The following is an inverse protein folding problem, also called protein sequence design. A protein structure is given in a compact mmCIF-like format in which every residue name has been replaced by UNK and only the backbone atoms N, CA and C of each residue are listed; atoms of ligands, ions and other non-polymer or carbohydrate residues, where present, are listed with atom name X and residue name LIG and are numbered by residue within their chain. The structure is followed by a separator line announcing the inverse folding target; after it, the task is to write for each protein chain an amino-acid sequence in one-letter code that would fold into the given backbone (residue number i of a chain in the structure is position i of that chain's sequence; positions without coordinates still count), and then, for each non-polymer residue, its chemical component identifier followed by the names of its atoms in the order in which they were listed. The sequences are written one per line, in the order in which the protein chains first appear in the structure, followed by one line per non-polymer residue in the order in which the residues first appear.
data_IF_406048296212
#
_entry.id   IF_406048296212
#
_cell.length_a   1.000
_cell.length_b   1.000
_cell.length_c   1.000
_cell.angle_alpha   90.00
_cell.angle_beta   90.00
_cell.angle_gamma   90.00
#
_symmetry.space_group_name_H-M   'P 1'
#
loop_
_entity.id
_entity.type
_entity.pdbx_description
1 polymer ?
#
# COMPACT_ATOMS: atom_id res chain seq x y z
N UNK A 1 47.12 18.86 27.79
CA UNK A 1 46.44 19.06 26.23
C UNK A 1 45.15 18.65 25.87
N UNK A 2 44.79 17.81 26.89
CA UNK A 2 43.15 18.01 26.77
C UNK A 2 42.29 18.99 26.72
N UNK A 3 42.11 19.38 27.91
CA UNK A 3 41.55 21.17 28.05
C UNK A 3 41.76 22.07 27.16
N UNK A 4 42.90 22.09 26.50
CA UNK A 4 43.45 23.23 25.88
C UNK A 4 42.71 22.81 24.06
N UNK A 5 42.83 21.68 24.02
CA UNK A 5 42.04 20.88 22.63
C UNK A 5 40.12 20.97 23.15
N UNK A 6 39.62 20.52 24.00
CA UNK A 6 38.60 20.92 24.51
C UNK A 6 38.32 22.80 23.92
N UNK A 7 39.06 23.29 24.74
CA UNK A 7 38.68 24.76 24.55
C UNK A 7 38.48 25.33 23.03
N UNK A 8 39.78 25.04 22.32
CA UNK A 8 39.45 25.17 20.89
C UNK A 8 38.89 24.68 20.16
N UNK A 9 37.95 23.34 20.81
CA UNK A 9 36.86 22.70 19.71
C UNK A 9 35.70 23.66 20.18
N UNK A 10 35.45 24.03 21.36
CA UNK A 10 34.41 25.11 21.85
C UNK A 10 34.01 26.24 20.71
N UNK A 11 35.26 26.70 20.92
CA UNK A 11 35.68 28.23 20.34
C UNK A 11 35.26 28.19 18.77
N UNK A 12 35.80 26.83 18.11
CA UNK A 12 35.78 26.52 16.43
C UNK A 12 34.37 26.16 16.86
N UNK A 13 33.11 25.60 17.43
CA UNK A 13 31.95 25.54 16.90
C UNK A 13 31.06 26.64 17.60
N UNK A 14 31.39 27.61 18.48
CA UNK A 14 30.65 28.21 18.90
C UNK A 14 30.75 29.66 17.63
N UNK A 15 32.26 30.16 17.05
CA UNK A 15 32.66 30.77 15.65
C UNK A 15 31.73 30.45 14.72
N UNK A 16 31.66 29.16 14.52
CA UNK A 16 30.40 28.47 12.96
C UNK A 16 29.43 28.79 13.23
N UNK A 17 29.18 28.90 14.37
CA UNK A 17 27.49 28.71 14.69
C UNK A 17 27.43 30.15 14.69
N UNK A 18 28.07 31.35 15.32
CA UNK A 18 27.79 32.73 15.09
C UNK A 18 27.88 32.99 13.35
N UNK A 19 28.76 31.98 12.93
CA UNK A 19 28.85 32.59 11.52
C UNK A 19 27.52 32.30 10.62
N UNK A 20 27.28 31.11 10.99
CA UNK A 20 25.83 30.45 10.34
C UNK A 20 24.85 31.33 10.86
N UNK A 21 24.31 31.98 11.89
CA UNK A 21 23.51 32.47 12.27
C UNK A 21 23.10 33.89 11.91
N UNK A 22 24.37 34.40 11.74
CA UNK A 22 24.81 35.75 11.08
C UNK A 22 24.16 35.89 9.25
N UNK A 23 25.27 34.20 9.21
CA UNK A 23 24.65 34.16 7.58
C UNK A 23 22.66 34.16 7.25
N UNK A 24 22.00 33.23 8.15
CA UNK A 24 20.61 33.59 8.03
C UNK A 24 20.15 34.80 8.07
N UNK A 25 20.38 35.75 9.11
CA UNK A 25 19.78 36.96 9.09
C UNK A 25 20.16 37.96 7.87
N UNK A 26 20.59 37.74 7.01
CA UNK A 26 20.39 38.76 5.52
C UNK A 26 19.51 38.06 4.63
N UNK A 27 19.00 36.53 4.68
CA UNK A 27 18.51 36.38 3.99
C UNK A 27 17.09 37.07 3.48
N UNK A 28 16.07 36.74 2.79
CA UNK A 28 14.38 36.83 3.06
C UNK A 28 13.51 35.92 4.03
N UNK A 29 12.85 36.47 4.67
CA UNK A 29 12.13 35.44 5.42
C UNK A 29 11.82 33.90 4.57
N UNK A 30 11.50 34.34 3.94
CA UNK A 30 10.84 33.26 2.72
C UNK A 30 11.67 32.22 2.54
N UNK A 31 13.43 32.40 2.65
CA UNK A 31 14.36 31.80 2.28
C UNK A 31 14.91 31.22 3.55
N UNK A 32 14.76 31.99 4.73
CA UNK A 32 15.03 31.68 5.85
C UNK A 32 14.37 30.62 6.49
N UNK A 33 12.72 30.59 6.17
CA UNK A 33 11.85 29.22 6.42
C UNK A 33 12.06 28.39 5.43
N UNK A 34 12.44 28.07 4.36
CA UNK A 34 13.01 27.20 3.27
C UNK A 34 14.08 26.89 4.06
N UNK A 35 15.44 27.29 4.27
CA UNK A 35 16.44 26.77 5.15
C UNK A 35 16.23 25.84 6.42
N UNK A 36 14.91 26.85 7.32
CA UNK A 36 14.98 26.11 7.96
C UNK A 36 14.02 24.37 7.97
N UNK A 37 13.21 24.14 7.02
CA UNK A 37 12.47 23.26 6.29
C UNK A 37 13.10 22.18 5.63
N UNK A 38 14.59 22.83 5.00
CA UNK A 38 15.46 21.86 4.79
C UNK A 38 16.19 21.43 5.92
N UNK A 39 16.15 21.85 6.80
CA UNK A 39 17.36 21.28 8.38
C UNK A 39 16.28 20.40 8.74
N UNK A 40 15.42 20.52 9.04
CA UNK A 40 14.10 19.59 9.59
C UNK A 40 14.11 18.56 9.05
N UNK A 41 13.72 18.26 7.91
CA UNK A 41 13.86 17.34 6.85
C UNK A 41 15.15 16.13 6.62
N UNK A 42 16.65 17.24 6.95
CA UNK A 42 17.48 16.34 6.80
C UNK A 42 17.77 15.61 8.32
N UNK A 43 16.98 16.51 9.35
CA UNK A 43 17.31 15.88 10.74
C UNK A 43 16.46 14.49 11.09
N UNK A 44 15.20 14.53 10.32
CA UNK A 44 13.98 13.53 10.12
C UNK A 44 14.74 12.00 9.90
N UNK A 45 16.07 11.33 9.90
CA UNK A 45 16.41 9.85 9.73
C UNK A 45 15.46 9.14 10.21
N UNK A 46 14.20 8.57 9.59
CA UNK A 46 13.63 7.40 10.08
C UNK A 46 14.42 5.84 9.97
N UNK A 47 14.38 5.35 11.06
CA UNK A 47 15.08 3.89 10.96
C UNK A 47 14.26 3.23 9.92
N UNK A 48 14.94 2.62 9.15
CA UNK A 48 14.45 2.02 7.42
C UNK A 48 14.03 2.58 6.53
N UNK A 49 14.31 3.79 6.54
CA UNK A 49 13.88 4.20 5.45
C UNK A 49 15.05 4.81 4.44
N UNK A 50 15.38 4.53 3.14
CA UNK A 50 16.54 5.21 2.21
C UNK A 50 16.69 6.61 2.96
N UNK A 51 17.90 7.13 3.32
CA UNK A 51 18.37 8.54 3.68
C UNK A 51 17.98 9.81 2.53
N UNK A 52 17.24 10.45 2.36
CA UNK A 52 16.86 11.51 1.12
C UNK A 52 18.48 12.54 1.08
N UNK A 53 18.43 12.34 0.14
CA UNK A 53 19.92 12.89 -0.37
C UNK A 53 19.53 14.69 -0.08
N UNK A 54 20.85 15.15 0.32
CA UNK A 54 20.52 16.39 0.58
C UNK A 54 19.82 17.60 -1.14
N UNK A 55 20.24 16.73 -2.04
CA UNK A 55 19.94 17.57 -3.38
C UNK A 55 17.83 16.47 -3.63
N UNK A 56 17.95 16.03 -3.05
CA UNK A 56 16.11 15.72 -2.65
C UNK A 56 15.20 16.27 -1.69
N UNK A 57 15.54 16.82 -0.68
CA UNK A 57 15.83 17.62 0.13
C UNK A 57 15.19 18.56 -0.60
N UNK A 58 16.03 19.69 -0.85
CA UNK A 58 15.97 20.95 -1.91
C UNK A 58 14.85 20.72 -2.48
N UNK A 59 14.73 19.45 -3.37
CA UNK A 59 13.86 19.47 -4.38
C UNK A 59 12.41 19.09 -3.48
N UNK A 60 12.31 18.44 -2.94
CA UNK A 60 11.18 18.87 -2.15
C UNK A 60 10.52 20.29 -1.41
N UNK A 61 11.72 20.66 -1.18
CA UNK A 61 11.31 21.87 -0.04
C UNK A 61 10.92 23.09 -1.12
N UNK A 62 11.66 22.84 -2.65
CA UNK A 62 11.12 23.98 -3.67
C UNK A 62 10.06 23.41 -4.23
N UNK A 63 9.46 21.86 -4.49
CA UNK A 63 8.31 21.98 -4.68
C UNK A 63 6.98 22.20 -4.06
N UNK A 64 7.04 22.08 -2.56
CA UNK A 64 6.15 22.79 -1.50
C UNK A 64 5.73 24.23 -1.45
N UNK A 65 6.90 24.66 -1.58
CA UNK A 65 6.90 26.60 -1.67
C UNK A 65 6.89 27.46 -3.11
N UNK A 66 6.85 26.45 -4.37
CA UNK A 66 7.00 27.16 -5.08
C UNK A 66 6.25 26.16 -6.67
N UNK A 67 4.58 26.35 -6.74
CA UNK A 67 3.62 25.70 -7.31
C UNK A 67 4.56 26.03 -9.03
N UNK A 68 4.92 24.71 -9.74
CA UNK A 68 5.29 25.04 -10.83
C UNK A 68 6.81 25.30 -11.38
N UNK A 69 7.61 25.21 -10.45
CA UNK A 69 9.19 25.72 -10.09
C UNK A 69 9.37 25.17 -11.30
N UNK A 70 9.75 25.79 -12.17
CA UNK A 70 10.32 25.50 -13.67
C UNK A 70 12.18 25.18 -13.63
N UNK A 71 12.87 25.66 -12.08
CA UNK A 71 14.13 25.61 -11.96
C UNK A 71 13.71 23.65 -12.09
N UNK A 72 13.02 23.03 -10.96
CA UNK A 72 12.90 21.97 -10.79
C UNK A 72 12.44 20.73 -12.21
N UNK A 73 11.86 21.52 -12.95
CA UNK A 73 11.69 21.00 -14.43
C UNK A 73 13.20 21.34 -15.15
N UNK A 74 13.67 22.38 -15.22
CA UNK A 74 14.69 22.57 -16.24
C UNK A 74 16.17 21.25 -15.51
N UNK A 75 15.97 21.16 -14.19
CA UNK A 75 17.45 20.43 -13.38
C UNK A 75 16.85 18.52 -13.47
N UNK A 76 15.44 18.49 -14.00
CA UNK A 76 15.00 16.65 -13.93
C UNK A 76 14.30 16.41 -13.01
N UNK A 77 13.88 17.06 -11.94
CA UNK A 77 12.97 17.12 -10.83
C UNK A 77 11.74 17.58 -10.94
N UNK A 78 11.34 16.30 -11.89
CA UNK A 78 9.74 16.46 -11.89
C UNK A 78 9.45 16.34 -10.66
N UNK A 79 8.51 16.81 -9.49
CA UNK A 79 8.17 16.79 -8.60
C UNK A 79 6.84 16.11 -9.01
N UNK A 80 6.69 14.72 -8.82
CA UNK A 80 5.47 14.35 -8.59
C UNK A 80 5.28 14.78 -7.35
N UNK A 81 3.60 15.45 -7.52
CA UNK A 81 2.98 15.85 -6.68
C UNK A 81 2.72 15.53 -5.42
N UNK A 82 2.48 16.33 -4.57
CA UNK A 82 2.31 16.23 -2.75
C UNK A 82 1.99 14.94 -2.26
N UNK A 83 2.85 14.23 -1.11
CA UNK A 83 2.46 13.80 0.05
C UNK A 83 1.24 13.53 0.35
N UNK A 84 -0.05 13.13 -0.44
CA UNK A 84 -1.55 12.56 0.13
C UNK A 84 -1.19 11.49 0.34
N UNK A 85 -0.07 10.73 -0.81
CA UNK A 85 -0.11 9.16 -0.72
C UNK A 85 -0.35 8.71 0.78
N UNK A 86 1.04 8.31 1.74
CA UNK A 86 1.07 7.77 3.00
C UNK A 86 0.33 7.60 3.47
N UNK A 87 -0.90 8.53 4.37
CA UNK A 87 -2.10 8.38 5.28
C UNK A 87 -3.15 7.95 4.53
N UNK A 88 -3.46 8.68 3.04
CA UNK A 88 -4.48 7.94 2.06
C UNK A 88 -4.15 6.46 1.79
N UNK A 89 -2.78 6.14 1.62
CA UNK A 89 -2.37 4.30 1.54
C UNK A 89 -2.41 3.47 2.53
N UNK A 90 -2.26 3.88 3.81
CA UNK A 90 -2.78 3.59 5.02
C UNK A 90 -4.28 3.09 5.45
N UNK A 91 -4.77 3.97 5.04
CA UNK A 91 -6.41 4.09 5.14
C UNK A 91 -6.55 3.70 4.25
N UNK A 92 -6.46 3.54 2.89
CA UNK A 92 -6.86 2.09 1.44
C UNK A 92 -6.37 1.02 1.91
N UNK A 93 -5.29 0.82 2.22
CA UNK A 93 -4.64 0.00 2.94
C UNK A 93 -5.68 -1.11 3.80
N UNK A 94 -6.21 -0.79 5.03
CA UNK A 94 -7.28 -1.33 6.25
C UNK A 94 -8.18 -1.37 5.16
N UNK A 95 -8.91 -0.66 4.43
CA UNK A 95 -9.94 -0.53 3.90
C UNK A 95 -9.75 -1.81 2.88
N UNK A 96 -8.42 -2.37 2.23
CA UNK A 96 -8.43 -3.02 1.31
C UNK A 96 -8.76 -4.53 1.99
N UNK A 97 -7.76 -4.13 3.06
CA UNK A 97 -7.75 -5.68 4.11
C UNK A 97 -9.03 -6.08 4.18
N UNK A 98 -9.75 -5.30 4.55
CA UNK A 98 -11.25 -5.60 5.53
C UNK A 98 -12.09 -5.66 3.85
N UNK A 99 -11.86 -5.60 2.79
CA UNK A 99 -12.76 -5.89 1.34
C UNK A 99 -12.38 -7.01 1.25
N UNK A 100 -10.75 -7.42 1.09
CA UNK A 100 -10.30 -8.99 0.77
C UNK A 100 -10.93 -10.12 1.88
N UNK A 101 -11.02 -9.67 2.98
CA UNK A 101 -11.32 -10.45 4.53
C UNK A 101 -12.87 -10.98 3.87
N UNK A 102 -14.08 -9.87 3.78
CA UNK A 102 -14.82 -10.13 3.19
C UNK A 102 -15.08 -11.19 1.87
N UNK A 103 -14.25 -10.65 0.84
CA UNK A 103 -14.17 -11.36 -0.27
C UNK A 103 -14.00 -12.84 0.14
N UNK A 104 -13.18 -12.80 0.93
CA UNK A 104 -12.65 -14.54 1.01
C UNK A 104 -13.68 -15.41 1.81
N UNK A 105 -14.35 -14.65 2.68
CA UNK A 105 -15.66 -14.56 3.83
C UNK A 105 -16.87 -15.44 2.34
N UNK A 106 -16.89 -14.64 1.65
CA UNK A 106 -18.46 -14.86 0.34
C UNK A 106 -17.39 -16.02 -0.45
N UNK A 107 -16.29 -16.54 -0.86
CA UNK A 107 -15.91 -16.83 -1.35
C UNK A 107 -15.52 -18.42 -1.09
N UNK A 108 -15.92 -18.69 0.57
CA UNK A 108 -15.89 -19.76 1.49
C UNK A 108 -17.26 -20.40 1.25
N UNK A 109 -17.95 -19.61 1.29
CA UNK A 109 -19.39 -19.36 1.34
C UNK A 109 -20.00 -20.20 -0.08
N UNK A 110 -19.84 -19.53 -0.74
CA UNK A 110 -19.85 -19.86 -2.52
C UNK A 110 -19.52 -21.21 -2.76
N UNK A 111 -18.18 -21.39 -2.12
CA UNK A 111 -17.77 -23.17 -2.70
C UNK A 111 -18.57 -23.86 -1.58
N UNK A 112 -18.61 -23.88 -0.58
CA UNK A 112 -20.01 -24.21 0.10
C UNK A 112 -20.84 -24.88 -0.38
N UNK A 113 -22.02 -23.90 -0.83
CA UNK A 113 -23.04 -23.56 -1.38
C UNK A 113 -23.03 -24.56 -3.07
N UNK A 114 -21.49 -24.34 -3.57
CA UNK A 114 -21.85 -24.94 -5.28
C UNK A 114 -21.40 -26.43 -4.57
N UNK A 115 -20.59 -26.93 -3.26
CA UNK A 115 -20.18 -28.50 -3.46
C UNK A 115 -21.57 -29.22 -2.85
N UNK A 116 -22.44 -28.61 -2.15
CA UNK A 116 -23.66 -28.85 -1.75
C UNK A 116 -24.89 -29.15 -2.77
N UNK A 117 -24.89 -28.39 -3.74
CA UNK A 117 -25.58 -27.96 -4.62
C UNK A 117 -25.44 -29.33 -5.63
N UNK A 118 -23.85 -30.07 -5.64
CA UNK A 118 -23.62 -30.58 -6.65
C UNK A 118 -23.71 -31.91 -6.09
N UNK A 119 -23.86 -32.06 -4.84
CA UNK A 119 -24.11 -33.50 -3.98
C UNK A 119 -25.07 -33.92 -4.12
N UNK A 120 -26.53 -32.92 -3.82
CA UNK A 120 -27.83 -32.96 -4.24
C UNK A 120 -28.13 -33.55 -5.46
N UNK A 121 -27.50 -32.48 -6.45
CA UNK A 121 -27.62 -33.36 -7.89
C UNK A 121 -27.46 -34.19 -8.25
N UNK A 122 -26.61 -34.88 -7.61
CA UNK A 122 -25.90 -36.28 -7.76
C UNK A 122 -26.79 -37.31 -6.90
N UNK A 123 -27.12 -37.00 -5.91
CA UNK A 123 -28.04 -38.06 -5.18
C UNK A 123 -29.22 -38.00 -5.88
N UNK A 124 -29.97 -36.60 -6.52
CA UNK A 124 -31.37 -36.59 -7.57
C UNK A 124 -31.23 -37.74 -8.85
N UNK A 125 -29.52 -37.36 -9.23
CA UNK A 125 -29.71 -38.27 -10.34
C UNK A 125 -29.40 -39.73 -10.42
N UNK A 126 -29.01 -40.08 -9.08
CA UNK A 126 -28.93 -41.54 -8.77
C UNK A 126 -29.97 -42.52 -8.30
N UNK A 127 -30.88 -41.22 -7.95
CA UNK A 127 -32.51 -41.97 -7.28
C UNK A 127 -33.30 -41.86 -8.53
N UNK A 128 -33.58 -41.05 -9.58
CA UNK A 128 -33.88 -40.91 -11.20
C UNK A 128 -33.19 -42.06 -11.60
N UNK A 129 -32.14 -42.63 -11.57
CA UNK A 129 -31.77 -43.78 -12.16
C UNK A 129 -32.63 -45.24 -12.05
N UNK A 130 -32.52 -44.99 -10.51
CA UNK A 130 -32.81 -46.52 -9.60
C UNK A 130 -34.40 -46.47 -9.81
N UNK A 131 -35.01 -45.72 -9.94
CA UNK A 131 -36.39 -45.67 -10.30
C UNK A 131 -36.61 -45.79 -11.74
N UNK A 132 -35.99 -45.70 -12.86
CA UNK A 132 -36.05 -45.98 -14.57
C UNK A 132 -35.76 -47.52 -14.23
N UNK A 133 -34.84 -47.80 -13.69
CA UNK A 133 -34.21 -49.70 -13.26
C UNK A 133 -35.37 -50.11 -13.29
N UNK A 134 -35.95 -49.56 -12.05
CA UNK A 134 -37.54 -50.57 -11.19
C UNK A 134 -38.47 -50.17 -12.45
N UNK A 135 -38.85 -49.51 -12.85
CA UNK A 135 -40.06 -49.33 -13.64
C UNK A 135 -39.86 -50.03 -14.75
N UNK A 136 -38.09 -50.12 -15.85
CA UNK A 136 -38.10 -50.76 -17.04
C UNK A 136 -38.26 -52.76 -16.51
N UNK A 137 -38.05 -52.82 -15.40
CA UNK A 137 -38.17 -54.05 -14.65
C UNK A 137 -39.55 -54.21 -14.67
N UNK A 138 -40.01 -53.57 -14.35
CA UNK A 138 -41.48 -54.23 -13.93
C UNK A 138 -42.00 -54.02 -15.58
N UNK A 139 -41.78 -52.72 -16.82
CA UNK A 139 -42.31 -53.02 -18.12
C UNK A 139 -41.72 -54.69 -18.52
N UNK A 140 -40.69 -54.82 -18.83
CA UNK A 140 -40.02 -56.51 -19.09
C UNK A 140 -40.74 -57.57 -18.26
N UNK A 141 -41.20 -57.54 -17.10
CA UNK A 141 -42.07 -58.22 -16.46
C UNK A 141 -43.63 -59.03 -17.25
N UNK A 142 -43.50 -57.21 -17.49
CA UNK A 142 -45.45 -57.25 -17.90
C UNK A 142 -45.06 -57.52 -19.58
N UNK A 143 -44.14 -57.18 -19.98
CA UNK A 143 -44.09 -58.23 -21.19
C UNK A 143 -43.77 -59.20 -21.15
N UNK A 144 -43.13 -60.06 -21.07
CA UNK A 144 -42.88 -61.47 -20.97
C UNK A 144 -44.49 -62.35 -20.40
N UNK A 145 -45.11 -61.42 -19.44
CA UNK A 145 -46.69 -62.58 -19.58
C UNK A 145 -47.58 -62.38 -20.88
N UNK A 146 -47.50 -61.49 -21.43
CA UNK A 146 -48.04 -60.93 -22.53
C UNK A 146 -47.44 -62.19 -24.23
N UNK A 147 -46.00 -62.27 -24.18
CA UNK A 147 -45.65 -62.67 -25.40
C UNK A 147 -46.27 -63.76 -25.39
N UNK A 148 -47.08 -64.36 -26.69
CA UNK A 148 -47.78 -65.56 -27.21
C UNK A 148 -46.38 -66.70 -26.94
N UNK A 149 -47.21 -68.01 -26.29
CA UNK A 149 -45.99 -69.36 -26.64
C UNK A 149 -46.51 -69.58 -27.43
#
# INVERSE_FOLDING_TARGET
MTNTMMKNLMHLIYSRSSTTARKKKCYTPVVQEAITQMENKLSTTTEGEELKSAAQVVADVLAENTKKNRFLQNVGFNNAQPRFSEQSTETELEAEKRANAELRAQVADLSNKVQESEQARIKDREEMKRSQSEMEAKLNLLLSQIRPS
#
